data_IF_801678194704
#
_entry.id   IF_801678194704
#
_cell.length_a   1.000
_cell.length_b   1.000
_cell.length_c   1.000
_cell.angle_alpha   90.00
_cell.angle_beta   90.00
_cell.angle_gamma   90.00
#
_symmetry.space_group_name_H-M   'P 1'
#
loop_
_entity.id
_entity.type
_entity.pdbx_description
1 polymer ?
#
# COMPACT_ATOMS: atom_id res chain seq x y z
N UNK A 1 11.77 12.85 -7.45
CA UNK A 1 12.79 12.57 -8.29
C UNK A 1 14.00 12.08 -7.47
N UNK A 2 14.63 10.93 -7.64
CA UNK A 2 16.38 10.66 -7.18
C UNK A 2 17.19 11.87 -7.73
N UNK A 3 18.03 12.65 -7.07
CA UNK A 3 19.51 13.71 -7.58
C UNK A 3 20.55 12.56 -7.92
N UNK A 4 20.77 11.61 -7.53
CA UNK A 4 21.66 10.87 -7.85
C UNK A 4 20.91 9.26 -8.02
N UNK A 5 21.69 8.68 -8.91
CA UNK A 5 21.63 6.92 -8.77
C UNK A 5 22.67 6.59 -8.24
N UNK A 6 22.21 5.75 -7.42
CA UNK A 6 22.98 4.52 -6.78
C UNK A 6 23.23 3.13 -7.42
N UNK A 7 24.06 2.40 -6.51
CA UNK A 7 23.85 1.17 -7.22
C UNK A 7 23.10 -0.24 -7.02
N UNK A 8 22.28 -0.48 -8.03
CA UNK A 8 20.98 -1.04 -7.74
C UNK A 8 20.97 -2.60 -7.16
N UNK A 9 20.61 -2.66 -5.76
CA UNK A 9 20.78 -4.46 -5.11
C UNK A 9 19.99 -4.69 -5.78
N UNK A 10 18.59 -4.52 -5.97
CA UNK A 10 17.51 -5.31 -6.76
C UNK A 10 16.51 -4.75 -7.29
N UNK A 11 15.88 -5.36 -8.40
CA UNK A 11 14.17 -4.75 -8.84
C UNK A 11 13.36 -5.27 -8.29
N UNK A 12 12.17 -4.83 -8.99
CA UNK A 12 10.95 -5.43 -8.97
C UNK A 12 9.99 -4.79 -9.12
N UNK A 13 8.55 -5.39 -9.07
CA UNK A 13 7.28 -4.39 -9.76
C UNK A 13 7.17 -3.64 -8.92
N UNK A 14 6.93 -1.90 -9.60
CA UNK A 14 6.94 -0.77 -8.39
C UNK A 14 5.12 -0.72 -8.23
N UNK A 15 4.95 -0.64 -7.07
CA UNK A 15 3.85 0.08 -6.28
C UNK A 15 3.94 1.37 -5.79
N UNK A 16 3.37 2.26 -6.55
CA UNK A 16 2.95 3.86 -6.28
C UNK A 16 3.84 4.47 -7.57
N UNK A 17 4.09 5.62 -6.90
CA UNK A 17 5.39 6.61 -7.50
C UNK A 17 6.12 7.31 -6.55
N UNK A 18 5.93 6.68 -5.48
CA UNK A 18 7.01 7.59 -4.03
C UNK A 18 8.20 7.34 -4.04
N UNK A 19 9.36 7.23 -3.25
CA UNK A 19 10.83 7.03 -3.01
C UNK A 19 10.67 7.12 -1.38
N UNK A 20 10.97 6.04 -0.70
CA UNK A 20 11.16 6.20 0.44
C UNK A 20 12.56 5.22 0.88
N UNK A 21 13.25 6.04 2.07
CA UNK A 21 14.92 5.36 2.33
C UNK A 21 14.72 5.34 3.81
N UNK A 22 15.66 4.36 4.41
CA UNK A 22 15.95 3.56 5.70
C UNK A 22 16.54 2.74 5.46
N UNK A 23 16.13 1.87 6.84
CA UNK A 23 16.92 1.21 7.47
C UNK A 23 16.73 0.02 7.28
N UNK A 24 16.89 -1.36 6.85
CA UNK A 24 16.57 -2.91 5.81
C UNK A 24 15.70 -3.93 7.22
N UNK A 25 14.96 -3.58 7.72
CA UNK A 25 14.44 -5.32 8.39
C UNK A 25 13.43 -6.35 7.90
N UNK A 26 14.49 -7.49 7.75
CA UNK A 26 13.94 -8.78 7.29
C UNK A 26 13.48 -9.40 7.67
N UNK A 27 12.17 -9.32 7.45
CA UNK A 27 11.10 -10.20 8.61
C UNK A 27 10.67 -11.45 8.28
N UNK A 28 11.09 -12.40 8.89
CA UNK A 28 10.29 -14.09 8.00
C UNK A 28 9.37 -14.48 8.92
N UNK A 29 8.45 -13.68 9.99
CA UNK A 29 7.29 -14.07 10.16
C UNK A 29 6.91 -12.76 10.80
N UNK A 30 5.30 -13.02 11.28
CA UNK A 30 4.73 -12.00 12.39
C UNK A 30 4.64 -11.74 13.47
N UNK A 31 6.17 -13.23 14.36
CA UNK A 31 6.22 -12.67 15.54
C UNK A 31 7.24 -11.80 15.69
N UNK A 32 7.88 -11.07 14.30
CA UNK A 32 9.10 -10.87 14.29
C UNK A 32 9.29 -8.95 13.91
N UNK A 33 7.64 -8.77 14.38
CA UNK A 33 7.36 -7.47 13.42
C UNK A 33 7.77 -5.96 14.66
N UNK A 34 8.21 -6.51 15.78
CA UNK A 34 8.39 -5.83 16.44
C UNK A 34 9.95 -5.10 16.37
N UNK A 35 10.64 -5.39 15.29
CA UNK A 35 11.96 -4.95 14.86
C UNK A 35 11.69 -4.48 14.07
N UNK A 36 10.60 -4.12 13.71
CA UNK A 36 10.31 -2.57 12.46
C UNK A 36 10.35 -1.57 12.72
N UNK A 37 10.71 -0.72 13.19
CA UNK A 37 10.59 0.63 13.78
C UNK A 37 9.66 1.60 12.66
N UNK A 38 9.41 2.79 13.10
CA UNK A 38 8.87 3.73 12.35
C UNK A 38 10.08 4.13 11.30
N UNK A 39 10.01 4.49 10.22
CA UNK A 39 10.70 4.63 8.57
C UNK A 39 12.01 3.80 8.57
N UNK A 40 11.83 2.10 9.14
CA UNK A 40 12.27 1.37 8.61
C UNK A 40 12.02 0.90 7.14
N UNK A 41 12.79 0.24 6.78
CA UNK A 41 12.38 -0.29 5.35
C UNK A 41 12.00 -2.00 5.59
N UNK A 42 10.73 -2.12 5.46
CA UNK A 42 10.31 -3.31 5.64
C UNK A 42 10.52 -4.82 4.43
N UNK A 43 11.25 -5.90 4.97
CA UNK A 43 11.62 -6.43 3.47
C UNK A 43 10.76 -8.75 4.02
N UNK A 44 10.57 -8.88 3.49
CA UNK A 44 9.89 -9.99 3.35
C UNK A 44 9.51 -10.91 2.21
N UNK A 45 9.23 -11.96 2.42
CA UNK A 45 9.11 -13.10 1.27
C UNK A 45 7.66 -12.36 0.67
N UNK A 46 6.64 -12.62 1.54
CA UNK A 46 5.12 -12.43 1.12
C UNK A 46 4.78 -11.16 2.55
N UNK A 47 3.51 -10.81 2.77
CA UNK A 47 2.84 -10.56 3.34
C UNK A 47 1.17 -11.29 3.37
N UNK A 48 0.28 -11.12 4.57
CA UNK A 48 -0.69 -11.09 4.39
C UNK A 48 -1.58 -10.66 5.38
N UNK A 49 -2.80 -10.35 6.27
CA UNK A 49 -3.65 -9.22 6.56
C UNK A 49 -2.98 -8.52 7.87
N UNK A 50 -2.35 -9.49 8.47
CA UNK A 50 -1.93 -9.41 9.48
C UNK A 50 -0.58 -8.62 9.82
N UNK A 51 0.00 -8.25 8.63
CA UNK A 51 0.92 -7.32 8.47
C UNK A 51 0.67 -6.08 8.46
N UNK A 52 -0.41 -5.50 8.04
CA UNK A 52 -0.87 -4.12 8.17
C UNK A 52 -0.37 -3.21 8.90
N UNK A 53 -0.33 -3.62 10.54
CA UNK A 53 0.12 -2.40 11.91
C UNK A 53 1.73 -2.35 11.46
N UNK A 54 2.38 -3.57 10.83
CA UNK A 54 4.51 -3.01 10.76
C UNK A 54 4.02 -2.71 9.43
N UNK A 55 3.17 -2.47 7.99
CA UNK A 55 3.40 -2.39 7.08
C UNK A 55 2.96 -0.35 7.05
N UNK A 56 2.12 -0.33 8.04
CA UNK A 56 1.68 1.66 8.41
C UNK A 56 3.19 2.72 9.21
N UNK A 57 4.02 1.52 9.27
CA UNK A 57 5.20 2.10 10.17
C UNK A 57 6.53 2.27 9.30
N UNK A 58 6.19 1.70 8.10
CA UNK A 58 7.32 1.33 7.15
C UNK A 58 7.55 2.39 6.27
N UNK A 59 8.84 3.19 6.30
CA UNK A 59 9.53 4.06 4.68
C UNK A 59 8.74 3.27 3.54
N UNK A 60 9.47 1.79 3.02
CA UNK A 60 9.10 1.15 2.22
C UNK A 60 8.72 -0.17 2.59
N UNK A 61 8.25 -0.90 1.45
CA UNK A 61 8.26 -2.30 1.37
C UNK A 61 8.93 -3.59 0.35
N UNK A 62 9.02 -4.49 0.71
CA UNK A 62 9.77 -5.14 -0.13
C UNK A 62 9.30 -6.48 0.06
N UNK A 63 8.83 -7.07 -1.38
CA UNK A 63 8.74 -8.23 -1.21
C UNK A 63 9.26 -9.70 -2.33
N UNK A 64 9.77 -10.51 -1.73
CA UNK A 64 9.99 -11.89 -3.01
C UNK A 64 9.15 -12.12 -3.52
N UNK A 65 7.73 -12.15 -3.62
CA UNK A 65 6.95 -12.64 -3.85
C UNK A 65 5.67 -11.82 -4.43
N UNK A 66 4.52 -11.66 -5.46
CA UNK A 66 3.87 -11.01 -5.57
C UNK A 66 3.72 -10.34 -6.85
N UNK A 67 2.44 -9.64 -7.18
CA UNK A 67 2.49 -8.79 -8.00
C UNK A 67 1.74 -7.58 -7.76
N UNK A 68 1.02 -6.74 -9.18
CA UNK A 68 -0.17 -5.59 -8.54
C UNK A 68 -1.33 -5.65 -8.15
N UNK A 69 -1.57 -7.36 -7.10
CA UNK A 69 -2.97 -7.53 -6.39
C UNK A 69 -2.78 -8.36 -5.71
N UNK A 70 -1.34 -8.37 -5.63
CA UNK A 70 -1.27 -8.86 -3.66
C UNK A 70 -1.25 -8.38 -2.73
N UNK A 71 -1.43 -8.57 -1.71
CA UNK A 71 -1.80 -8.11 -0.62
C UNK A 71 -1.15 -6.81 -0.40
N UNK A 72 0.09 -7.09 -0.29
CA UNK A 72 1.57 -5.92 -0.35
C UNK A 72 1.07 -4.71 -1.24
N UNK A 73 1.03 -5.27 -2.74
CA UNK A 73 0.36 -3.96 -3.41
C UNK A 73 -0.56 -3.09 -2.75
N UNK A 74 -1.78 -4.02 -2.29
CA UNK A 74 -3.01 -3.31 -2.16
C UNK A 74 -2.72 -2.20 -1.11
N UNK A 75 -2.73 -3.01 0.02
CA UNK A 75 -1.84 -2.24 1.37
C UNK A 75 -1.25 -0.85 0.85
N UNK A 76 0.01 -0.88 0.37
CA UNK A 76 0.93 -0.37 0.00
C UNK A 76 0.43 0.94 -0.43
N UNK A 77 -0.82 0.77 -1.99
CA UNK A 77 -1.32 1.70 -2.51
C UNK A 77 -2.52 2.58 -1.25
N UNK A 78 -2.83 2.06 -0.53
CA UNK A 78 -4.22 2.22 0.34
C UNK A 78 -2.97 3.44 1.76
N UNK A 79 -1.78 2.51 1.92
CA UNK A 79 -1.36 3.35 2.71
C UNK A 79 -0.37 4.69 2.50
N UNK A 80 -0.36 4.41 0.72
CA UNK A 80 0.30 5.56 0.34
C UNK A 80 2.12 5.60 0.39
N UNK A 81 2.25 4.33 1.37
CA UNK A 81 3.73 3.79 1.23
C UNK A 81 4.30 3.02 -0.25
N UNK A 82 5.57 3.44 -0.55
CA UNK A 82 6.27 3.17 -1.51
C UNK A 82 6.61 1.56 -1.82
N UNK A 83 6.02 0.47 -2.20
CA UNK A 83 6.64 -1.01 -2.26
C UNK A 83 7.07 -1.54 -3.71
N UNK A 84 7.90 -2.70 -3.38
CA UNK A 84 8.41 -2.95 -4.54
C UNK A 84 8.49 -4.41 -4.34
N UNK A 85 7.47 -5.19 -5.19
CA UNK A 85 7.09 -6.52 -5.32
C UNK A 85 7.71 -7.61 -5.83
N UNK A 86 7.96 -8.57 -5.56
CA UNK A 86 8.29 -9.66 -6.72
C UNK A 86 9.60 -9.50 -7.34
N UNK A 87 10.31 -9.41 -6.42
CA UNK A 87 12.10 -9.22 -6.18
C UNK A 87 12.87 -10.58 -6.38
N UNK A 88 12.00 -11.63 -6.43
CA UNK A 88 12.61 -12.87 -6.11
C UNK A 88 13.66 -13.30 -4.97
N UNK A 89 14.19 -12.64 -4.19
CA UNK A 89 15.44 -12.87 -3.51
C UNK A 89 15.63 -11.83 -3.24
N UNK A 90 14.54 -10.67 -2.46
CA UNK A 90 15.25 -9.30 -1.56
C UNK A 90 15.71 -9.92 -0.43
N UNK A 91 15.58 -10.66 0.73
CA UNK A 91 15.34 -11.54 1.10
C UNK A 91 16.78 -11.94 2.12
N UNK A 92 17.36 -12.27 0.92
CA UNK A 92 18.86 -13.36 0.77
C UNK A 92 19.91 -12.09 0.28
N UNK A 93 19.43 -10.88 -0.54
CA UNK A 93 19.99 -9.92 -0.94
C UNK A 93 20.68 -8.64 -0.30
N UNK A 94 19.48 -8.39 0.62
CA UNK A 94 19.07 -7.35 1.71
C UNK A 94 19.88 -7.78 3.14
N UNK A 95 20.24 -7.27 4.17
CA UNK A 95 20.20 -7.16 5.02
C UNK A 95 20.09 -6.65 6.40
N UNK A 96 19.86 -6.99 7.54
CA UNK A 96 19.57 -6.34 8.42
C UNK A 96 20.28 -4.90 8.63
N UNK A 97 19.86 -4.00 9.06
CA UNK A 97 20.43 -2.92 9.36
C UNK A 97 21.48 -2.32 8.22
N UNK A 98 21.15 -2.52 7.18
CA UNK A 98 21.91 -1.81 5.66
C UNK A 98 20.85 -0.72 5.22
N UNK A 99 21.63 0.38 5.49
CA UNK A 99 20.64 1.60 4.72
C UNK A 99 20.17 1.76 2.42
N UNK A 100 18.72 1.56 2.74
CA UNK A 100 18.72 1.30 1.58
C UNK A 100 17.75 2.90 1.15
N UNK A 101 17.45 3.23 -0.43
CA UNK A 101 16.62 4.01 -1.13
C UNK A 101 15.56 2.95 -1.77
N UNK A 102 14.80 3.11 -1.92
CA UNK A 102 13.32 2.04 -2.93
C UNK A 102 12.65 3.18 -3.38
N UNK A 103 12.98 3.09 -5.19
CA UNK A 103 12.44 4.09 -5.63
C UNK A 103 11.32 3.08 -6.96
N UNK A 104 9.83 3.85 -6.58
CA UNK A 104 8.72 3.68 -7.28
C UNK A 104 8.66 4.42 -8.25
N UNK A 105 9.69 5.87 -8.27
CA UNK A 105 9.19 6.83 -9.49
C UNK A 105 9.86 6.59 -10.83
N UNK A 106 10.09 5.58 -11.09
CA UNK A 106 11.02 5.09 -12.36
C UNK A 106 9.89 4.48 -13.19
N UNK A 107 8.68 4.04 -12.90
CA UNK A 107 7.92 3.81 -14.39
C UNK A 107 7.99 2.25 -13.41
N UNK A 108 7.49 1.19 -14.03
CA UNK A 108 6.61 -0.40 -14.02
C UNK A 108 7.55 -1.07 -13.21
N UNK A 109 8.84 -0.35 -13.07
CA UNK A 109 10.07 -1.40 -12.51
C UNK A 109 10.70 -0.62 -11.16
N UNK A 110 10.63 -0.90 -10.03
CA UNK A 110 10.99 -0.51 -8.58
C UNK A 110 12.50 -0.60 -8.69
N UNK A 111 13.61 0.23 -8.13
CA UNK A 111 14.38 -0.14 -7.65
C UNK A 111 14.76 0.00 -6.52
N UNK A 112 15.59 -0.75 -5.71
CA UNK A 112 16.59 -0.69 -4.61
C UNK A 112 17.84 -0.71 -4.79
N UNK A 113 18.02 0.66 -4.39
CA UNK A 113 19.87 1.18 -4.41
C UNK A 113 20.17 1.11 -3.17
N UNK A 114 21.48 1.12 -3.01
CA UNK A 114 22.15 0.97 -2.17
C UNK A 114 22.28 2.51 -0.94
N UNK A 115 22.97 2.30 -0.05
CA UNK A 115 22.44 3.85 0.99
C UNK A 115 21.61 4.51 0.96
N UNK A 116 21.11 5.44 1.72
CA UNK A 116 19.83 6.68 1.78
C UNK A 116 20.65 7.73 0.74
N UNK A 117 20.11 8.04 -0.71
CA UNK A 117 20.43 8.44 -1.63
C UNK A 117 19.60 9.96 -1.56
N UNK A 118 19.43 10.83 -2.13
CA UNK A 118 19.12 12.46 -1.47
C UNK A 118 17.59 11.79 -2.82
N UNK A 119 16.46 12.15 -2.59
CA UNK A 119 15.75 12.66 -3.27
C UNK A 119 14.90 14.09 -3.29
N UNK A 120 13.96 14.29 -3.98
CA UNK A 120 13.28 15.56 -3.90
C UNK A 120 11.75 14.81 -4.26
N UNK A 121 10.53 14.99 -3.39
CA UNK A 121 9.62 15.38 -3.37
C UNK A 121 8.74 16.34 -3.99
N UNK A 122 8.28 16.30 -5.40
CA UNK A 122 7.93 16.96 -6.31
C UNK A 122 6.07 16.92 -5.90
N UNK A 123 5.83 17.80 -5.19
CA UNK A 123 4.30 18.22 -5.20
C UNK A 123 3.77 19.15 -6.07
N UNK A 124 2.96 18.52 -7.34
CA UNK A 124 2.47 19.13 -8.27
C UNK A 124 0.67 19.23 -7.87
N UNK A 125 0.47 20.49 -7.53
CA UNK A 125 -0.66 21.34 -7.63
C UNK A 125 -1.75 21.07 -8.95
N UNK A 126 -2.49 19.96 -8.83
CA UNK A 126 -4.04 20.41 -10.14
C UNK A 126 -4.87 21.46 -9.88
N UNK A 127 -4.85 22.82 -10.02
CA UNK A 127 -5.67 23.90 -9.74
C UNK A 127 -7.05 23.44 -10.41
N UNK A 128 -6.98 23.32 -11.94
CA UNK A 128 -7.88 22.93 -12.07
C UNK A 128 -7.47 21.74 -13.38
N UNK A 129 -8.77 21.29 -14.24
CA UNK A 129 -8.42 20.22 -15.01
C UNK A 129 -9.05 21.28 -16.62
N UNK A 130 -8.64 20.79 -17.67
CA UNK A 130 -8.93 21.15 -18.98
C UNK A 130 -10.26 20.99 -19.10
N UNK A 131 -11.28 21.38 -20.11
CA UNK A 131 -12.81 20.80 -20.29
C UNK A 131 -12.40 19.92 -21.34
N UNK A 132 -12.72 18.40 -20.95
CA UNK A 132 -12.45 17.17 -21.60
C UNK A 132 -13.73 17.03 -22.26
N UNK A 133 -13.76 16.07 -23.37
CA UNK A 133 -15.15 15.48 -23.78
C UNK A 133 -15.91 14.22 -23.31
N UNK A 134 -15.38 14.03 -22.37
CA UNK A 134 -15.73 13.05 -21.61
C UNK A 134 -15.03 13.33 -19.60
N UNK A 135 -16.08 12.30 -18.76
CA UNK A 135 -16.23 12.37 -17.58
C UNK A 135 -14.41 11.62 -16.77
N UNK A 136 -13.63 12.33 -15.99
CA UNK A 136 -12.86 11.52 -15.29
C UNK A 136 -13.26 11.23 -14.23
N UNK A 137 -13.70 10.31 -13.84
CA UNK A 137 -14.04 9.64 -12.57
C UNK A 137 -13.15 8.66 -11.59
N UNK A 138 -13.78 8.67 -9.85
CA UNK A 138 -13.11 8.27 -8.97
C UNK A 138 -13.47 6.90 -8.51
N UNK A 139 -12.60 5.60 -8.63
CA UNK A 139 -13.27 4.71 -8.03
C UNK A 139 -12.59 4.39 -6.65
N UNK A 140 -13.70 4.18 -6.04
CA UNK A 140 -13.65 4.86 -4.27
C UNK A 140 -13.82 3.03 -3.43
N UNK A 141 -12.96 2.42 -3.32
CA UNK A 141 -13.28 1.14 -2.14
C UNK A 141 -12.69 1.62 -0.54
N UNK A 142 -12.14 3.05 -0.45
CA UNK A 142 -12.02 3.61 1.15
C UNK A 142 -13.09 4.47 1.50
N UNK A 143 -14.37 4.87 2.33
CA UNK A 143 -14.89 6.14 2.47
C UNK A 143 -14.20 6.90 3.00
N UNK A 144 -13.37 6.34 3.66
CA UNK A 144 -12.38 7.48 4.72
C UNK A 144 -11.49 8.44 4.18
N UNK A 145 -11.21 7.84 2.51
CA UNK A 145 -10.35 8.58 1.81
C UNK A 145 -11.05 8.87 0.65
N UNK A 146 -12.54 9.51 0.88
CA UNK A 146 -13.33 9.52 -0.62
C UNK A 146 -13.27 11.64 -0.84
N UNK A 147 -13.51 11.72 0.88
CA UNK A 147 -13.14 13.43 1.44
C UNK A 147 -11.77 13.75 0.65
N UNK A 148 -10.49 13.02 0.85
CA UNK A 148 -9.32 13.90 0.18
C UNK A 148 -9.43 13.52 -1.35
N UNK A 149 -10.25 12.90 -1.65
CA UNK A 149 -9.97 12.24 -3.43
C UNK A 149 -11.09 13.55 -3.85
N UNK A 150 -11.86 13.92 -3.14
CA UNK A 150 -12.74 14.86 -4.24
C UNK A 150 -12.17 16.55 -4.10
N UNK A 151 -10.83 16.64 -3.60
CA UNK A 151 -9.81 17.39 -3.75
C UNK A 151 -9.29 17.49 -4.99
N UNK A 152 -9.01 15.93 -5.21
CA UNK A 152 -8.53 16.05 -7.02
C UNK A 152 -9.41 16.20 -7.65
N UNK A 153 -9.28 17.38 -9.08
CA UNK A 153 -10.18 17.26 -9.86
C UNK A 153 -10.68 16.41 -10.92
N UNK A 154 -12.49 15.72 -10.46
CA UNK A 154 -12.64 15.23 -10.86
C UNK A 154 -14.04 15.54 -10.86
N UNK A 155 -15.02 14.34 -11.82
CA UNK A 155 -16.50 15.14 -11.58
C UNK A 155 -17.25 13.37 -11.05
N UNK A 156 -16.94 12.97 -10.01
CA UNK A 156 -17.14 12.55 -9.12
C UNK A 156 -17.12 10.69 -8.88
N UNK A 157 -18.12 9.97 -8.66
CA UNK A 157 -17.55 8.81 -8.12
C UNK A 157 -18.03 7.81 -9.60
N UNK A 158 -17.06 7.01 -10.18
CA UNK A 158 -17.35 5.86 -11.24
C UNK A 158 -17.62 5.00 -10.49
N UNK A 159 -16.86 4.26 -10.18
CA UNK A 159 -17.12 2.95 -9.31
C UNK A 159 -16.82 3.23 -7.61
N UNK A 160 -17.95 2.89 -6.98
CA UNK A 160 -17.94 2.28 -5.39
C UNK A 160 -17.54 0.88 -5.21
N UNK A 161 -16.18 0.73 -5.01
CA UNK A 161 -16.03 -0.68 -4.37
C UNK A 161 -16.65 -1.54 -3.29
N UNK A 162 -18.19 -1.48 -3.52
CA UNK A 162 -19.06 -1.98 -1.85
C UNK A 162 -18.07 -2.80 -1.79
N UNK A 163 -17.96 -4.07 -1.79
CA UNK A 163 -17.05 -5.05 -0.98
C UNK A 163 -16.26 -4.70 -0.40
N UNK A 164 -15.51 -3.54 -0.45
CA UNK A 164 -14.42 -3.11 0.80
C UNK A 164 -14.74 -2.42 1.41
N UNK A 165 -16.10 -1.93 1.40
CA UNK A 165 -16.55 -0.74 2.79
C UNK A 165 -17.96 -2.08 3.12
N UNK A 166 -18.53 -3.07 2.40
CA UNK A 166 -19.10 -4.09 3.70
C UNK A 166 -18.22 -4.84 4.32
N UNK A 167 -17.28 -5.02 3.90
CA UNK A 167 -16.45 -5.75 4.78
C UNK A 167 -15.39 -5.29 5.59
N UNK A 168 -14.80 -3.98 5.47
CA UNK A 168 -14.26 -3.31 6.63
C UNK A 168 -14.84 -2.16 7.41
N UNK A 169 -15.81 -1.83 7.08
CA UNK A 169 -16.80 -0.69 7.54
C UNK A 169 -18.03 -1.07 8.22
N UNK A 170 -18.49 -1.78 7.72
CA UNK A 170 -19.85 -2.44 8.56
C UNK A 170 -19.89 -4.04 8.55
N UNK A 171 -18.92 -4.75 8.16
CA UNK A 171 -18.65 -5.80 9.14
C UNK A 171 -19.58 -7.41 8.68
N UNK A 172 -20.78 -6.68 8.32
CA UNK A 172 -21.87 -7.83 7.96
C UNK A 172 -22.43 -8.09 6.52
N UNK A 173 -22.56 -9.22 6.06
CA UNK A 173 -23.05 -9.18 4.51
C UNK A 173 -24.67 -8.52 4.85
N UNK A 174 -25.14 -8.25 3.34
CA UNK A 174 -26.29 -7.65 3.78
C UNK A 174 -27.36 -8.46 3.47
N UNK A 175 -26.99 -9.89 2.93
CA UNK A 175 -28.31 -11.17 3.06
C UNK A 175 -28.32 -11.50 4.93
N UNK A 176 -27.32 -10.71 5.74
CA UNK A 176 -27.87 -11.42 7.03
C UNK A 176 -28.74 -11.10 7.95
N UNK A 177 -28.57 -8.86 7.15
CA UNK A 177 -29.69 -8.26 7.67
C UNK A 177 -30.59 -8.66 7.30
N UNK A 178 -30.89 -9.09 6.09
CA UNK A 178 -32.61 -9.15 5.43
C UNK A 178 -32.52 -10.93 6.21
N UNK A 179 -32.42 -11.54 6.65
CA UNK A 179 -32.46 -13.03 7.42
C UNK A 179 -31.98 -12.75 9.22
N UNK A 180 -32.16 -11.86 9.42
CA UNK A 180 -31.90 -12.16 10.52
C UNK A 180 -32.49 -12.82 11.81
N UNK A 181 -33.65 -13.31 11.01
CA UNK A 181 -34.63 -14.31 12.04
C UNK A 181 -34.23 -15.12 11.79
N UNK A 182 -33.30 -15.87 11.14
CA UNK A 182 -32.74 -17.30 11.28
C UNK A 182 -31.32 -17.62 11.22
N UNK A 183 -30.68 -16.41 11.83
CA UNK A 183 -29.33 -16.22 12.61
C UNK A 183 -29.37 -16.94 13.81
N UNK A 184 -28.07 -17.50 14.64
CA UNK A 184 -28.00 -17.69 15.81
C UNK A 184 -27.96 -16.45 16.75
N UNK A 185 -28.44 -16.08 17.75
CA UNK A 185 -28.79 -15.13 18.78
C UNK A 185 -27.12 -14.41 18.49
N UNK A 186 -26.21 -15.03 18.84
CA UNK A 186 -24.40 -14.69 18.69
C UNK A 186 -24.27 -13.72 17.99
N UNK A 187 -24.59 -14.39 16.82
CA UNK A 187 -24.57 -13.35 15.69
C UNK A 187 -25.55 -11.96 15.28
N UNK A 188 -26.71 -12.50 15.83
CA UNK A 188 -27.80 -11.40 15.87
C UNK A 188 -27.11 -10.13 16.55
N UNK A 189 -27.03 -10.86 18.32
CA UNK A 189 -26.46 -9.47 18.98
C UNK A 189 -25.14 -8.70 18.76
N UNK A 190 -24.11 -9.37 17.85
CA UNK A 190 -23.06 -8.68 16.49
C UNK A 190 -22.93 -7.89 16.18
N UNK A 191 -24.33 -7.99 15.69
CA UNK A 191 -25.10 -6.80 14.42
C UNK A 191 -25.91 -5.80 15.11
N UNK A 192 -26.29 -6.09 15.83
CA UNK A 192 -27.51 -5.11 16.88
C UNK A 192 -26.20 -4.00 17.40
N UNK A 193 -24.59 -4.39 18.04
CA UNK A 193 -23.72 -3.70 18.59
C UNK A 193 -23.29 -2.82 17.82
#
# INVERSE_FOLDING_TARGET
>A
ILKEKGDVICEGRSIGQRIGAGTVRVVNSIHEMDKVQPGDVLVSDMTDPDWEPVMKRAAAIITNRGGRTCHAAIIARELGVPAIVGCGNATDLLTDGQAVTVSCAEGDTGYIYEGQLDFEIQNNSIESMPDLAFKIMMNVGNPDRAFGFAQIPNEGVGLARLEFIINRMIGVHPKALLNMNTLPREIVQAIQE
#
